data_IF_218897437795
#
_entry.id   IF_218897437795
#
_cell.length_a   1.000
_cell.length_b   1.000
_cell.length_c   1.000
_cell.angle_alpha   90.00
_cell.angle_beta   90.00
_cell.angle_gamma   90.00
#
_symmetry.space_group_name_H-M   'P 1'
#
loop_
_entity.id
_entity.type
_entity.pdbx_description
1 polymer ?
#
# COMPACT_ATOMS: atom_id res chain seq x y z
N UNK A 1 -0.36 -33.26 17.95
CA UNK A 1 0.12 -32.39 17.13
C UNK A 1 1.03 -33.51 16.20
N UNK A 2 1.45 -34.35 16.07
CA UNK A 2 2.65 -35.36 15.26
C UNK A 2 1.99 -36.10 14.23
N UNK A 3 0.67 -36.00 14.26
CA UNK A 3 0.05 -36.15 12.59
C UNK A 3 0.31 -35.75 11.48
N UNK A 4 0.48 -36.88 10.61
CA UNK A 4 0.42 -36.26 9.57
C UNK A 4 -0.65 -35.41 8.27
N UNK A 5 -0.11 -34.05 7.81
CA UNK A 5 -1.53 -33.21 7.20
C UNK A 5 -2.48 -34.64 6.21
N UNK A 6 -3.41 -34.66 5.85
CA UNK A 6 -3.97 -34.91 4.77
C UNK A 6 -3.50 -34.85 3.46
N UNK A 7 -3.36 -35.64 2.26
CA UNK A 7 -2.68 -35.24 1.49
C UNK A 7 -3.58 -34.06 0.17
N UNK A 8 -4.99 -34.04 0.68
CA UNK A 8 -5.59 -33.03 -0.15
C UNK A 8 -5.42 -31.31 0.63
N UNK A 9 -5.35 -31.51 1.62
CA UNK A 9 -5.17 -30.31 2.39
C UNK A 9 -3.64 -29.72 2.02
N UNK A 10 -2.92 -30.67 2.20
CA UNK A 10 -1.33 -30.32 1.83
C UNK A 10 -1.01 -29.95 0.55
N UNK A 11 -1.83 -30.30 -0.49
CA UNK A 11 -1.76 -30.41 -1.87
C UNK A 11 -2.75 -28.93 -2.10
N UNK A 12 -3.81 -28.50 -1.52
CA UNK A 12 -4.71 -27.23 -2.00
C UNK A 12 -3.18 -26.10 -0.86
N UNK A 13 -2.60 -26.55 0.11
CA UNK A 13 -1.91 -25.33 0.68
C UNK A 13 -0.67 -24.99 -0.47
N UNK A 14 -0.12 -26.21 -0.82
CA UNK A 14 1.23 -26.17 -2.49
C UNK A 14 0.14 -25.76 -3.44
N UNK A 15 -0.74 -25.54 -3.61
CA UNK A 15 -1.22 -25.20 -5.14
C UNK A 15 -1.66 -23.89 -5.03
N UNK A 16 -1.89 -23.09 -3.79
CA UNK A 16 -2.00 -22.18 -3.24
C UNK A 16 -0.68 -21.09 -2.62
N UNK A 17 0.69 -21.92 -3.29
CA UNK A 17 2.12 -21.07 -2.52
C UNK A 17 2.48 -21.57 -1.24
N UNK A 18 2.05 -21.84 -0.68
CA UNK A 18 2.39 -22.53 0.89
C UNK A 18 2.47 -23.44 1.46
N UNK A 19 4.07 -24.33 1.87
CA UNK A 19 4.53 -25.32 2.15
C UNK A 19 3.64 -25.44 3.14
N UNK A 20 3.62 -27.28 3.11
CA UNK A 20 2.91 -27.58 4.57
C UNK A 20 4.31 -27.85 5.60
N UNK A 21 3.86 -27.50 6.66
CA UNK A 21 4.72 -27.27 7.86
C UNK A 21 4.49 -28.46 9.02
N UNK A 22 3.28 -28.54 9.62
CA UNK A 22 2.53 -29.21 10.56
C UNK A 22 1.13 -29.35 10.07
N UNK A 23 0.30 -30.74 10.92
CA UNK A 23 -0.54 -30.22 10.88
C UNK A 23 -1.32 -29.47 11.74
N UNK A 24 -1.06 -29.22 12.38
CA UNK A 24 -2.05 -28.08 12.89
C UNK A 24 -1.58 -26.41 12.38
N UNK A 25 -0.54 -25.90 12.04
CA UNK A 25 -0.54 -24.90 11.54
C UNK A 25 -1.13 -25.11 9.90
N UNK A 26 -1.06 -26.27 8.95
CA UNK A 26 -1.45 -26.77 7.85
C UNK A 26 -3.01 -26.66 8.26
N UNK A 27 -3.70 -26.91 9.28
CA UNK A 27 -5.26 -27.32 9.63
C UNK A 27 -5.60 -25.25 9.56
N UNK A 28 -5.23 -24.78 10.30
CA UNK A 28 -4.74 -23.63 10.40
C UNK A 28 -5.01 -22.24 9.08
N UNK A 29 -4.02 -23.02 7.98
CA UNK A 29 -3.83 -22.04 7.07
C UNK A 29 -4.86 -22.26 6.01
N UNK A 30 -5.09 -23.60 5.98
CA UNK A 30 -5.98 -24.09 5.32
C UNK A 30 -7.74 -23.16 5.27
N UNK A 31 -7.98 -23.75 6.67
CA UNK A 31 -8.89 -22.44 7.05
C UNK A 31 -9.29 -21.14 6.73
N UNK A 32 -7.68 -20.56 7.03
CA UNK A 32 -7.63 -19.36 6.36
C UNK A 32 -7.68 -18.87 5.11
N UNK A 33 -7.33 -19.94 3.89
CA UNK A 33 -7.12 -19.58 2.50
C UNK A 33 -8.81 -19.74 2.41
N UNK A 34 -9.41 -21.00 2.73
CA UNK A 34 -10.84 -21.26 2.31
C UNK A 34 -11.76 -20.21 2.94
N UNK A 35 -11.74 -19.43 3.72
CA UNK A 35 -12.41 -18.65 4.37
C UNK A 35 -11.72 -17.11 4.83
N UNK A 36 -11.03 -17.06 4.37
CA UNK A 36 -9.83 -15.57 4.62
C UNK A 36 -9.87 -14.68 5.77
N UNK A 37 -9.94 -16.07 6.90
CA UNK A 37 -9.65 -15.83 8.47
C UNK A 37 -8.59 -16.08 8.86
N UNK A 38 -7.56 -15.46 9.40
CA UNK A 38 -6.32 -15.59 9.78
C UNK A 38 -6.91 -16.04 11.69
N UNK A 39 -5.95 -17.45 11.87
CA UNK A 39 -6.47 -18.08 13.26
C UNK A 39 -4.94 -18.50 13.56
N UNK A 40 -4.39 -18.52 14.96
CA UNK A 40 -3.37 -18.70 15.63
C UNK A 40 -3.62 -20.23 16.48
N UNK A 41 -2.54 -20.81 16.43
CA UNK A 41 -2.53 -21.92 17.44
C UNK A 41 -1.32 -21.79 18.46
N UNK A 42 -1.32 -21.38 19.51
CA UNK A 42 -0.45 -21.34 20.69
C UNK A 42 0.00 -22.74 21.48
N UNK A 43 0.65 -23.25 21.80
CA UNK A 43 1.15 -24.51 22.76
C UNK A 43 0.71 -24.14 23.92
N UNK A 44 -0.81 -24.45 24.66
CA UNK A 44 -1.01 -23.75 26.01
C UNK A 44 -0.66 -24.22 27.51
N UNK A 45 0.69 -25.03 27.13
CA UNK A 45 1.52 -25.72 28.16
C UNK A 45 2.69 -24.51 28.43
N UNK A 46 3.05 -23.80 27.29
CA UNK A 46 4.35 -22.76 27.17
C UNK A 46 3.75 -21.48 27.57
N UNK A 47 2.04 -21.27 27.79
CA UNK A 47 1.78 -19.95 28.41
C UNK A 47 1.61 -20.10 29.94
N UNK A 48 2.08 -18.65 30.19
CA UNK A 48 1.93 -18.43 31.78
C UNK A 48 0.97 -17.70 31.99
N UNK A 49 0.31 -18.11 32.39
CA UNK A 49 -1.05 -17.06 32.80
C UNK A 49 -0.89 -15.88 33.97
N UNK A 50 -1.46 -14.91 33.70
CA UNK A 50 -1.93 -14.19 34.35
C UNK A 50 -2.57 -13.77 35.32
N UNK A 51 -2.58 -12.91 36.61
CA UNK A 51 -3.51 -13.18 37.83
C UNK A 51 -4.89 -13.42 37.63
N UNK A 52 -5.44 -12.78 36.57
CA UNK A 52 -7.16 -13.07 36.31
C UNK A 52 -7.61 -13.34 34.67
N UNK A 53 -6.60 -13.73 34.11
CA UNK A 53 -6.93 -14.01 32.62
C UNK A 53 -5.67 -15.00 32.01
N UNK A 54 -5.42 -16.08 30.81
CA UNK A 54 -4.42 -16.72 30.58
C UNK A 54 -3.62 -15.76 29.61
N UNK A 55 -4.18 -15.32 28.67
CA UNK A 55 -3.63 -13.65 27.84
C UNK A 55 -4.26 -12.45 27.96
N UNK A 56 -3.60 -11.42 27.65
CA UNK A 56 -3.97 -10.01 28.02
C UNK A 56 -3.44 -9.91 26.54
N UNK A 57 -4.82 -9.04 25.70
CA UNK A 57 -4.66 -8.09 24.66
C UNK A 57 -4.35 -6.48 24.63
N UNK A 58 -3.39 -6.19 24.78
CA UNK A 58 -2.48 -4.58 24.60
C UNK A 58 -1.45 -3.93 23.67
N UNK A 59 -1.32 -2.65 23.71
CA UNK A 59 -0.12 -2.14 22.91
C UNK A 59 0.90 -2.63 23.24
N UNK A 60 1.74 -2.95 22.40
CA UNK A 60 3.36 -2.86 23.01
C UNK A 60 3.81 -1.24 24.11
N UNK A 61 5.09 -2.10 24.93
CA UNK A 61 5.32 -1.04 25.43
C UNK A 61 6.55 -0.67 24.88
N UNK A 62 7.63 0.44 25.02
CA UNK A 62 8.53 1.08 24.41
C UNK A 62 9.63 0.16 24.89
N UNK A 63 10.67 0.11 23.37
CA UNK A 63 11.36 -0.77 23.86
C UNK A 63 11.50 -2.66 24.01
N UNK A 64 9.94 -3.10 23.90
CA UNK A 64 9.21 -4.40 24.25
C UNK A 64 10.36 -5.27 23.11
N UNK A 65 11.09 -6.69 23.69
CA UNK A 65 11.94 -7.20 22.77
C UNK A 65 10.29 -8.62 22.49
N UNK A 66 10.68 -9.18 21.28
CA UNK A 66 9.64 -10.02 20.64
C UNK A 66 10.56 -10.82 19.63
N UNK A 67 10.46 -12.05 20.18
CA UNK A 67 11.28 -13.14 19.12
C UNK A 67 9.89 -13.32 18.25
N UNK A 68 10.13 -13.32 16.83
CA UNK A 68 9.29 -13.85 15.72
C UNK A 68 9.31 -15.07 15.48
N UNK A 69 8.10 -15.81 15.06
CA UNK A 69 8.48 -17.35 14.28
C UNK A 69 9.37 -17.88 13.14
N UNK A 70 9.92 -16.34 12.69
CA UNK A 70 10.63 -16.43 11.63
C UNK A 70 11.72 -15.85 11.76
N UNK A 71 12.53 -16.14 13.14
CA UNK A 71 13.66 -15.69 13.84
C UNK A 71 13.96 -14.40 13.98
N UNK A 72 13.16 -13.46 13.09
CA UNK A 72 13.37 -12.23 13.61
C UNK A 72 13.37 -11.60 14.88
N UNK A 73 13.55 -10.98 15.89
CA UNK A 73 13.75 -10.39 16.97
C UNK A 73 13.74 -8.97 16.90
N UNK A 74 12.54 -7.91 16.35
CA UNK A 74 12.15 -6.92 16.55
C UNK A 74 12.07 -6.15 17.79
N UNK A 75 12.39 -4.96 18.31
CA UNK A 75 12.15 -4.06 19.16
C UNK A 75 10.88 -3.15 18.65
N UNK A 76 9.59 -3.44 19.59
CA UNK A 76 8.57 -2.83 19.46
C UNK A 76 8.39 -1.72 20.34
N UNK A 77 7.60 -0.74 19.50
CA UNK A 77 7.25 0.44 20.35
C UNK A 77 5.46 0.46 20.52
N UNK A 78 4.95 1.31 20.57
CA UNK A 78 3.28 1.39 21.44
C UNK A 78 2.56 1.49 20.03
N UNK A 79 3.13 1.55 18.69
CA UNK A 79 2.37 1.49 17.93
C UNK A 79 1.76 0.08 17.48
N UNK A 80 2.42 -1.06 18.02
CA UNK A 80 1.87 -2.68 17.58
C UNK A 80 1.14 -2.77 18.92
N UNK A 81 0.10 -3.52 18.00
CA UNK A 81 -0.66 -4.42 19.11
C UNK A 81 0.08 -5.73 19.10
N UNK A 82 0.07 -6.30 20.50
CA UNK A 82 0.55 -7.53 21.64
C UNK A 82 -0.61 -8.03 22.05
N UNK A 83 -0.63 -9.59 21.82
CA UNK A 83 -1.08 -10.16 22.69
C UNK A 83 -0.03 -11.10 23.72
N UNK A 84 0.07 -10.78 24.93
CA UNK A 84 1.05 -10.98 25.69
C UNK A 84 0.59 -12.07 27.19
N UNK A 85 1.39 -12.59 27.65
CA UNK A 85 1.19 -13.48 29.18
C UNK A 85 2.22 -12.67 30.22
N UNK A 86 2.13 -13.53 31.28
CA UNK A 86 2.39 -13.06 32.28
C UNK A 86 4.11 -12.99 32.14
N UNK A 87 4.98 -13.36 31.13
CA UNK A 87 6.14 -12.99 31.12
C UNK A 87 6.21 -12.45 30.00
N UNK A 88 5.31 -12.08 28.65
CA UNK A 88 5.49 -10.66 27.62
C UNK A 88 4.73 -11.41 26.44
N UNK A 89 4.82 -10.33 25.33
CA UNK A 89 4.45 -10.71 24.60
C UNK A 89 4.50 -12.36 23.69
N UNK A 90 3.20 -12.74 23.32
CA UNK A 90 3.34 -14.03 22.90
C UNK A 90 3.05 -14.17 21.12
N UNK A 91 2.63 -12.83 20.70
CA UNK A 91 2.27 -12.65 19.34
C UNK A 91 1.95 -11.14 19.33
N UNK A 92 2.18 -10.88 17.59
CA UNK A 92 1.67 -9.87 17.51
C UNK A 92 0.61 -9.83 17.02
N UNK A 93 -0.40 -9.36 17.49
CA UNK A 93 -1.55 -9.25 17.30
C UNK A 93 -1.83 -8.84 15.69
N UNK A 94 -2.84 -10.00 15.12
CA UNK A 94 -3.27 -9.70 13.53
C UNK A 94 -2.14 -10.26 13.00
N UNK A 95 -0.40 -10.30 13.18
CA UNK A 95 0.52 -10.26 12.07
C UNK A 95 1.30 -11.31 12.39
N UNK A 96 1.82 -11.88 13.65
CA UNK A 96 2.79 -13.13 13.56
C UNK A 96 2.21 -13.84 14.89
N UNK A 97 2.94 -14.61 15.04
CA UNK A 97 2.77 -15.52 16.06
C UNK A 97 4.36 -15.54 16.76
N UNK A 98 4.70 -15.72 17.77
CA UNK A 98 6.13 -15.53 19.00
C UNK A 98 6.65 -16.91 18.81
N UNK A 99 8.27 -16.82 18.64
CA UNK A 99 8.96 -18.15 19.07
C UNK A 99 8.87 -19.06 20.33
N UNK A 100 8.12 -18.40 21.24
CA UNK A 100 8.10 -18.81 22.73
C UNK A 100 6.68 -19.97 23.18
N UNK A 101 5.80 -19.74 22.36
CA UNK A 101 4.54 -20.62 22.55
C UNK A 101 4.25 -21.08 21.41
N UNK A 102 5.10 -21.51 20.32
CA UNK A 102 4.61 -22.10 19.01
C UNK A 102 4.51 -23.41 19.45
N UNK A 103 3.34 -23.98 18.33
CA UNK A 103 3.40 -25.21 18.41
C UNK A 103 4.46 -26.17 17.68
N UNK A 104 4.79 -27.51 18.31
CA UNK A 104 5.52 -28.15 17.83
C UNK A 104 5.02 -29.42 17.55
N UNK A 105 6.13 -30.83 17.01
CA UNK A 105 5.17 -32.08 17.19
C UNK A 105 4.91 -33.20 18.58
N UNK A 106 5.88 -31.80 19.63
CA UNK A 106 5.67 -32.42 21.49
C UNK A 106 4.82 -31.88 21.98
N UNK A 107 3.71 -30.80 21.28
CA UNK A 107 2.19 -30.09 21.75
C UNK A 107 1.53 -31.53 22.13
N UNK A 108 0.57 -30.89 23.04
CA UNK A 108 -0.62 -31.59 23.42
C UNK A 108 -1.50 -31.06 23.89
N UNK A 109 -1.61 -29.68 24.48
CA UNK A 109 -2.70 -28.87 24.60
C UNK A 109 -2.62 -27.35 23.70
N UNK A 110 -3.44 -27.09 23.32
CA UNK A 110 -3.52 -25.97 22.06
C UNK A 110 -4.67 -25.04 22.95
N UNK A 111 -4.37 -23.74 22.58
CA UNK A 111 -5.13 -22.98 22.30
C UNK A 111 -5.38 -22.01 21.03
N UNK A 112 -6.47 -22.06 20.91
CA UNK A 112 -6.85 -21.50 19.32
C UNK A 112 -7.37 -20.11 19.29
N UNK A 113 -6.92 -19.08 18.63
CA UNK A 113 -7.38 -17.67 18.42
C UNK A 113 -7.73 -17.59 17.19
N UNK A 114 -9.00 -17.24 17.18
CA UNK A 114 -9.19 -16.51 16.59
C UNK A 114 -9.86 -14.81 16.88
N UNK A 115 -9.89 -13.66 16.00
CA UNK A 115 -9.90 -12.41 16.82
C UNK A 115 -10.03 -11.56 15.67
N UNK A 116 -10.98 -10.55 15.48
CA UNK A 116 -11.07 -9.54 14.90
C UNK A 116 -10.25 -8.56 15.15
N UNK A 117 -9.53 -7.62 14.08
CA UNK A 117 -8.66 -6.85 14.34
C UNK A 117 -8.70 -5.56 13.42
N UNK A 118 -8.72 -4.59 14.05
CA UNK A 118 -8.99 -3.40 13.51
C UNK A 118 -8.51 -2.61 12.18
N UNK A 119 -8.80 -3.01 11.11
CA UNK A 119 -7.40 -2.80 9.75
C UNK A 119 -6.81 -1.74 10.35
N UNK A 120 -6.70 0.01 10.55
CA UNK A 120 -6.37 0.89 11.16
C UNK A 120 -5.36 0.69 12.44
N UNK A 121 -5.75 -0.97 12.96
CA UNK A 121 -4.93 -1.28 13.88
C UNK A 121 -3.91 -2.04 13.82
N UNK A 122 -3.71 -2.57 12.21
CA UNK A 122 -2.46 -3.51 11.72
C UNK A 122 -1.85 -2.62 10.02
N UNK A 123 -3.04 -1.73 10.02
CA UNK A 123 -1.80 -1.27 8.54
C UNK A 123 -0.60 -0.67 8.53
N UNK A 124 0.03 -0.80 7.55
CA UNK A 124 1.78 -0.45 7.90
C UNK A 124 2.52 -0.88 8.61
N UNK A 125 1.75 -1.97 9.71
CA UNK A 125 2.74 -2.08 10.96
C UNK A 125 4.26 -3.46 10.12
N UNK A 126 3.28 -4.00 9.75
CA UNK A 126 4.04 -4.97 9.03
C UNK A 126 5.41 -4.73 8.15
N UNK A 127 4.92 -3.02 6.82
CA UNK A 127 6.12 -2.51 6.79
C UNK A 127 7.16 -2.07 7.45
N UNK A 128 7.03 -1.43 8.69
CA UNK A 128 7.23 -1.11 9.91
C UNK A 128 8.72 -2.41 9.60
N UNK A 129 8.00 -3.12 9.88
CA UNK A 129 8.98 -4.41 10.71
C UNK A 129 9.49 -4.77 9.20
N UNK A 130 9.66 -4.25 7.70
CA UNK A 130 10.28 -5.21 6.98
C UNK A 130 9.96 -6.63 6.05
N UNK A 131 8.53 -7.11 6.76
CA UNK A 131 8.14 -8.36 6.35
C UNK A 131 6.76 -8.57 6.41
N UNK A 132 6.14 -8.96 5.37
CA UNK A 132 5.02 -9.55 5.32
C UNK A 132 4.19 -10.78 5.49
N UNK A 133 2.47 -10.77 6.28
CA UNK A 133 2.43 -12.21 6.92
C UNK A 133 1.29 -12.16 6.04
N UNK A 134 0.21 -13.59 5.56
CA UNK A 134 -0.66 -13.73 5.11
C UNK A 134 -1.86 -13.20 6.00
N UNK A 135 -1.18 -12.92 7.19
CA UNK A 135 -2.33 -12.58 8.50
C UNK A 135 -2.17 -11.44 8.20
N UNK A 136 -1.23 -10.26 8.69
CA UNK A 136 -1.34 -8.91 8.20
C UNK A 136 -1.72 -8.67 6.84
N UNK A 137 -1.59 -9.02 5.83
CA UNK A 137 -2.60 -8.73 4.89
C UNK A 137 -3.72 -8.54 4.46
N UNK A 138 -4.54 -9.50 4.96
CA UNK A 138 -5.83 -9.92 5.51
C UNK A 138 -6.14 -8.37 6.82
N UNK A 139 -5.65 -8.92 7.64
CA UNK A 139 -6.35 -8.33 8.54
C UNK A 139 -5.91 -6.12 8.57
N UNK A 140 -5.24 -6.37 6.89
CA UNK A 140 -4.61 -4.72 7.19
C UNK A 140 -5.71 -3.99 6.01
N UNK A 141 -6.80 -5.44 5.32
CA UNK A 141 -8.04 -4.86 4.46
C UNK A 141 -8.60 -4.85 5.43
N UNK A 142 -9.02 -5.84 6.29
CA UNK A 142 -10.61 -6.23 6.92
C UNK A 142 -11.07 -7.48 6.87
N UNK A 143 -11.15 -8.29 7.96
CA UNK A 143 -11.70 -9.69 7.72
C UNK A 143 -12.91 -9.27 8.92
N UNK A 144 -14.28 -9.94 8.37
CA UNK A 144 -15.15 -10.07 9.03
C UNK A 144 -15.22 -10.13 10.89
N UNK A 145 -16.00 -9.35 11.60
CA UNK A 145 -15.64 -9.59 13.24
C UNK A 145 -17.29 -10.63 13.21
N UNK A 146 -18.39 -11.02 12.29
CA UNK A 146 -18.92 -11.28 12.78
C UNK A 146 -19.18 -13.29 12.42
N UNK A 147 -18.22 -13.43 11.38
CA UNK A 147 -17.86 -15.20 11.12
C UNK A 147 -16.91 -15.87 12.38
N UNK A 148 -16.28 -14.97 12.51
CA UNK A 148 -15.08 -15.55 14.32
C UNK A 148 -15.19 -16.56 15.14
N UNK A 149 -16.21 -16.88 15.40
CA UNK A 149 -16.80 -18.40 16.26
C UNK A 149 -16.94 -19.19 15.80
N UNK A 150 -18.00 -19.09 13.95
CA UNK A 150 -18.52 -20.26 13.13
C UNK A 150 -16.90 -20.91 12.57
N UNK A 151 -16.06 -19.70 12.32
CA UNK A 151 -14.88 -20.63 11.85
C UNK A 151 -13.69 -20.74 12.96
N UNK A 152 -13.84 -20.37 13.68
CA UNK A 152 -12.92 -20.89 15.00
C UNK A 152 -13.48 -22.66 15.58
N UNK A 153 -14.89 -22.84 15.62
CA UNK A 153 -15.51 -24.12 15.73
C UNK A 153 -15.32 -25.04 14.49
N UNK A 154 -15.11 -24.23 12.86
CA UNK A 154 -14.52 -24.97 11.85
C UNK A 154 -13.44 -26.07 11.88
N UNK A 155 -12.61 -25.00 12.45
CA UNK A 155 -10.83 -25.47 12.62
C UNK A 155 -11.07 -26.51 14.05
N UNK A 156 -11.87 -26.03 14.61
CA UNK A 156 -11.67 -27.22 16.06
C UNK A 156 -12.37 -28.48 15.72
N UNK A 157 -13.13 -28.34 14.88
CA UNK A 157 -13.38 -29.69 13.69
C UNK A 157 -12.52 -30.51 13.13
N UNK A 158 -12.14 -29.80 12.32
CA UNK A 158 -11.07 -30.59 11.55
C UNK A 158 -9.61 -30.91 12.46
N UNK A 159 -9.08 -30.23 13.61
CA UNK A 159 -8.15 -30.64 14.50
C UNK A 159 -8.92 -31.84 15.30
N UNK A 160 -9.52 -31.83 15.86
CA UNK A 160 -10.24 -33.71 16.39
C UNK A 160 -10.94 -34.42 15.15
N UNK A 161 -11.29 -33.85 13.85
CA UNK A 161 -10.86 -35.40 13.16
C UNK A 161 -9.75 -35.80 13.13
N UNK A 162 -8.78 -35.20 12.72
CA UNK A 162 -7.45 -35.30 11.94
C UNK A 162 -6.36 -35.78 13.18
N UNK A 163 -6.06 -34.76 14.35
CA UNK A 163 -5.67 -34.76 15.69
C UNK A 163 -6.28 -35.81 16.59
N UNK A 164 -7.30 -36.08 16.58
CA UNK A 164 -7.79 -36.08 18.03
C UNK A 164 -8.16 -35.18 19.28
N UNK A 165 -8.33 -35.93 20.30
CA UNK A 165 -8.37 -34.93 21.77
C UNK A 165 -9.84 -34.49 22.04
N UNK A 166 -10.04 -33.36 23.02
CA UNK A 166 -11.28 -33.30 23.48
C UNK A 166 -11.17 -31.66 23.52
N UNK A 167 -12.19 -30.93 23.80
CA UNK A 167 -12.40 -29.34 23.13
C UNK A 167 -12.71 -28.80 24.32
N UNK A 168 -12.43 -27.07 24.33
CA UNK A 168 -12.43 -26.52 25.91
C UNK A 168 -13.96 -25.61 25.47
N UNK A 169 -14.57 -24.93 26.03
CA UNK A 169 -15.50 -23.71 25.68
C UNK A 169 -15.10 -22.35 25.22
N UNK A 170 -15.68 -21.94 24.09
CA UNK A 170 -15.27 -20.73 23.38
C UNK A 170 -15.51 -19.64 24.68
N UNK A 171 -14.43 -19.18 24.77
CA UNK A 171 -14.28 -17.76 25.55
C UNK A 171 -14.26 -16.50 24.16
N UNK A 172 -15.12 -15.93 23.77
CA UNK A 172 -15.92 -14.79 23.18
C UNK A 172 -16.23 -13.80 23.88
N UNK A 173 -15.13 -12.67 23.99
CA UNK A 173 -14.82 -11.44 24.39
C UNK A 173 -15.02 -10.47 23.38
N UNK A 174 -16.45 -9.54 23.22
CA UNK A 174 -16.91 -8.98 22.20
C UNK A 174 -17.17 -7.23 23.23
N UNK A 175 -15.81 -6.44 22.90
CA UNK A 175 -15.90 -5.34 23.32
C UNK A 175 -16.55 -4.23 21.99
N UNK A 176 -16.32 -4.01 21.87
CA UNK A 176 -16.89 -2.80 20.41
C UNK A 176 -17.45 -3.82 19.07
N UNK A 177 -17.80 -3.77 18.31
CA UNK A 177 -18.16 -4.51 16.98
C UNK A 177 -18.09 -2.76 16.21
N UNK A 178 -18.06 -3.00 14.83
CA UNK A 178 -18.16 -2.00 13.76
C UNK A 178 -19.74 -1.74 13.39
N UNK A 179 -19.98 -0.77 13.68
CA UNK A 179 -21.73 -0.50 13.28
C UNK A 179 -21.49 -0.24 11.67
N UNK A 180 -22.07 -1.13 11.16
CA UNK A 180 -22.70 -0.76 9.18
C UNK A 180 -23.62 -0.60 9.12
N UNK A 181 -23.64 1.30 8.91
CA UNK A 181 -24.86 1.80 8.63
C UNK A 181 -25.16 1.49 6.71
N UNK A 182 -26.35 1.94 6.81
CA UNK A 182 -27.25 1.47 5.51
C UNK A 182 -26.72 2.46 4.44
N UNK A 183 -25.84 2.16 3.04
CA UNK A 183 -25.40 3.08 2.25
C UNK A 183 -26.94 3.51 1.05
N UNK A 184 -26.93 4.81 1.05
CA UNK A 184 -28.15 4.95 0.24
C UNK A 184 -27.68 5.24 -1.89
N UNK A 185 -28.34 4.69 -2.35
CA UNK A 185 -27.61 4.63 -4.02
C UNK A 185 -29.09 5.59 -4.42
N UNK A 186 -28.95 6.69 -5.11
CA UNK A 186 -29.83 7.44 -5.75
C UNK A 186 -29.94 7.21 -7.07
N UNK A 187 -31.07 6.60 -7.87
CA UNK A 187 -30.83 5.64 -9.45
C UNK A 187 -31.00 7.24 -9.90
N UNK A 188 -31.18 8.45 -10.58
CA UNK A 188 -30.91 9.30 -11.05
C UNK A 188 -29.44 9.27 -11.21
N UNK A 189 -28.44 9.13 -9.70
CA UNK A 189 -27.05 9.82 -9.51
C UNK A 189 -26.27 8.35 -10.24
N UNK A 190 -26.68 7.10 -10.47
CA UNK A 190 -26.12 6.28 -10.88
C UNK A 190 -25.72 6.40 -12.58
N UNK A 191 -27.15 7.09 -13.02
CA UNK A 191 -27.22 7.02 -14.53
C UNK A 191 -26.68 8.53 -14.43
N UNK A 192 -26.06 9.49 -14.06
CA UNK A 192 -25.42 10.70 -14.36
C UNK A 192 -24.06 10.10 -14.15
N UNK A 193 -23.52 9.58 -13.58
CA UNK A 193 -22.33 8.84 -13.00
C UNK A 193 -21.74 8.25 -14.43
N UNK A 194 -22.88 7.00 -14.40
CA UNK A 194 -22.13 6.17 -15.73
C UNK A 194 -22.92 6.42 -17.20
N UNK A 195 -23.37 7.55 -17.15
CA UNK A 195 -23.75 7.88 -18.41
C UNK A 195 -24.80 7.22 -19.23
N UNK A 196 -25.78 5.92 -18.73
CA UNK A 196 -26.32 4.66 -19.19
C UNK A 196 -27.24 4.70 -18.04
N UNK A 197 -28.38 4.40 -18.83
CA UNK A 197 -30.08 4.00 -18.50
C UNK A 197 -29.75 2.89 -17.48
N UNK A 198 -30.22 2.34 -16.44
CA UNK A 198 -30.36 0.96 -16.08
C UNK A 198 -31.88 1.00 -15.78
N UNK A 199 -31.95 -0.44 -15.93
CA UNK A 199 -33.55 -0.84 -15.23
C UNK A 199 -33.23 -1.04 -13.90
N UNK A 200 -34.40 -0.80 -13.15
CA UNK A 200 -34.43 -0.73 -11.24
C UNK A 200 -33.97 -2.43 -11.72
N UNK A 201 -34.98 -2.98 -12.06
CA UNK A 201 -34.62 -4.27 -11.66
C UNK A 201 -33.02 -5.41 -11.78
N UNK A 202 -32.34 -4.73 -12.85
CA UNK A 202 -31.27 -5.01 -12.78
C UNK A 202 -30.21 -4.24 -12.02
N UNK A 203 -30.64 -3.94 -11.63
CA UNK A 203 -29.69 -2.61 -10.30
C UNK A 203 -30.11 -4.25 -9.18
N UNK A 204 -31.54 -4.09 -8.65
CA UNK A 204 -31.56 -5.38 -7.79
C UNK A 204 -31.28 -6.21 -7.94
N UNK A 205 -30.97 -6.70 -8.87
CA UNK A 205 -30.64 -8.15 -9.47
C UNK A 205 -28.80 -7.73 -9.08
N UNK A 206 -28.13 -7.12 -9.06
CA UNK A 206 -26.37 -6.76 -9.06
C UNK A 206 -26.62 -7.13 -7.31
N UNK A 207 -27.03 -6.00 -6.62
CA UNK A 207 -27.18 -6.36 -4.93
C UNK A 207 -27.76 -7.71 -4.69
N UNK A 208 -28.49 -8.72 -5.22
CA UNK A 208 -28.81 -9.36 -4.49
C UNK A 208 -27.91 -10.92 -5.18
N UNK A 209 -27.44 -10.44 -6.14
CA UNK A 209 -26.04 -11.22 -6.78
C UNK A 209 -24.43 -11.61 -5.82
N UNK A 210 -24.71 -9.88 -5.34
CA UNK A 210 -23.17 -9.40 -4.02
C UNK A 210 -23.73 -10.32 -2.93
N UNK A 211 -24.90 -10.50 -2.70
CA UNK A 211 -25.65 -11.22 -1.28
C UNK A 211 -25.76 -9.93 -0.37
N UNK A 212 -25.68 -8.41 -1.09
CA UNK A 212 -26.36 -7.67 -0.46
C UNK A 212 -27.78 -7.49 -0.35
N UNK A 213 -28.10 -6.46 0.83
CA UNK A 213 -29.53 -7.04 1.64
C UNK A 213 -29.70 -5.17 0.83
N UNK A 214 -30.84 -4.98 -0.20
CA UNK A 214 -31.51 -3.52 -1.17
C UNK A 214 -33.10 -3.64 -0.54
N UNK A 215 -33.36 -2.83 0.20
CA UNK A 215 -34.67 -1.83 -0.02
C UNK A 215 -34.55 -1.02 -1.14
N UNK A 216 -35.74 -0.98 -1.87
CA UNK A 216 -35.87 0.24 -2.62
C UNK A 216 -37.32 0.69 -2.28
N UNK A 217 -36.93 2.16 -2.53
CA UNK A 217 -37.99 3.64 -2.47
C UNK A 217 -38.87 4.38 -3.49
N UNK A 218 -39.23 4.83 -3.68
CA UNK A 218 -39.96 5.45 -5.06
C UNK A 218 -40.01 4.51 -6.21
N UNK A 219 -40.17 5.19 -7.53
CA UNK A 219 -40.41 4.96 -8.93
C UNK A 219 -39.51 5.41 -9.44
N UNK A 220 -38.80 4.89 -10.99
CA UNK A 220 -38.05 5.25 -12.45
C UNK A 220 -36.64 6.12 -12.01
N UNK A 221 -36.71 7.28 -11.56
CA UNK A 221 -35.47 7.74 -11.94
C UNK A 221 -35.52 8.69 -10.17
N UNK A 222 -36.50 8.35 -9.73
CA UNK A 222 -36.45 8.87 -8.33
C UNK A 222 -36.09 7.76 -7.53
N UNK A 223 -35.94 6.25 -7.98
CA UNK A 223 -35.87 5.50 -6.86
C UNK A 223 -34.62 5.26 -5.96
N UNK A 224 -34.43 5.59 -4.70
CA UNK A 224 -33.32 5.12 -3.85
C UNK A 224 -33.12 3.88 -3.33
N UNK A 225 -32.20 3.24 -3.36
CA UNK A 225 -31.93 1.62 -2.79
C UNK A 225 -31.10 2.02 -1.55
N UNK A 226 -31.95 1.62 -0.59
CA UNK A 226 -31.24 1.29 1.22
C UNK A 226 -30.52 0.06 1.11
N UNK A 227 -28.82 -0.07 1.02
CA UNK A 227 -27.99 -0.87 0.55
C UNK A 227 -28.04 -1.31 2.06
N UNK A 228 -27.87 -2.72 2.69
CA UNK A 228 -27.29 -3.11 3.57
C UNK A 228 -26.26 -3.59 3.38
N UNK A 229 -24.53 -3.26 3.77
CA UNK A 229 -23.60 -3.99 3.04
C UNK A 229 -23.46 -4.94 3.97
N UNK A 230 -23.04 -6.02 3.72
CA UNK A 230 -22.32 -7.60 4.38
C UNK A 230 -21.17 -7.69 5.33
N UNK A 231 -20.94 -8.47 6.17
CA UNK A 231 -20.00 -8.34 7.03
C UNK A 231 -18.67 -8.02 6.92
N UNK A 232 -18.00 -8.61 5.48
CA UNK A 232 -17.02 -8.90 4.67
C UNK A 232 -16.87 -7.65 4.08
N UNK A 233 -17.55 -6.58 3.45
CA UNK A 233 -17.62 -5.97 2.41
C UNK A 233 -17.22 -4.32 3.32
N UNK A 234 -15.91 -4.15 3.42
CA UNK A 234 -15.43 -2.86 3.85
C UNK A 234 -14.96 -1.56 3.65
N UNK A 235 -15.47 -2.02 1.99
CA UNK A 235 -15.19 -1.02 1.01
C UNK A 235 -16.90 0.25 0.90
N UNK A 236 -17.86 -0.85 1.24
CA UNK A 236 -19.44 0.18 0.89
C UNK A 236 -19.36 1.14 2.14
N UNK A 237 -18.92 2.34 2.07
CA UNK A 237 -19.51 3.77 2.92
C UNK A 237 -19.95 4.37 2.38
N UNK A 238 -20.00 5.11 0.85
CA UNK A 238 -20.94 5.89 -0.04
C UNK A 238 -21.39 5.62 -1.00
N UNK A 239 -22.24 6.21 -1.56
CA UNK A 239 -23.15 6.13 -2.82
C UNK A 239 -22.10 5.46 -3.90
N UNK A 240 -21.02 6.29 -3.86
CA UNK A 240 -19.99 6.00 -5.40
C UNK A 240 -19.65 4.50 -4.96
N UNK A 241 -19.39 3.90 -3.97
CA UNK A 241 -19.19 2.48 -3.94
C UNK A 241 -19.88 1.49 -4.22
N UNK A 242 -21.34 1.86 -4.14
CA UNK A 242 -22.61 1.30 -4.63
C UNK A 242 -23.05 1.72 -6.58
N UNK A 243 -22.38 2.61 -6.62
CA UNK A 243 -21.69 3.20 -8.23
C UNK A 243 -21.55 2.13 -9.12
N UNK A 244 -20.18 2.02 -8.12
CA UNK A 244 -19.01 1.20 -8.92
C UNK A 244 -20.10 -0.36 -8.77
N UNK A 245 -19.96 -1.08 -7.65
CA UNK A 245 -20.89 -2.59 -7.87
C UNK A 245 -21.64 -2.90 -8.81
N UNK A 246 -22.67 -1.76 -8.86
CA UNK A 246 -23.50 -2.12 -10.32
C UNK A 246 -22.43 -1.61 -11.13
N UNK A 247 -21.92 -1.24 -11.83
CA UNK A 247 -20.87 -0.50 -12.94
C UNK A 247 -20.01 -2.03 -13.37
N UNK A 248 -19.73 -2.48 -12.37
CA UNK A 248 -18.48 -3.84 -12.67
C UNK A 248 -19.57 -5.02 -12.79
N UNK A 249 -20.72 -5.25 -12.46
CA UNK A 249 -21.21 -6.43 -11.81
C UNK A 249 -22.34 -6.43 -13.39
N UNK A 250 -22.72 -5.14 -14.26
CA UNK A 250 -23.40 -5.44 -15.26
C UNK A 250 -22.31 -5.00 -16.28
N UNK A 251 -20.93 -4.72 -16.02
CA UNK A 251 -19.97 -4.57 -17.06
C UNK A 251 -19.89 -3.11 -17.59
N UNK A 252 -18.00 -2.88 -17.47
CA UNK A 252 -17.61 -1.58 -18.31
C UNK A 252 -18.01 -1.60 -19.25
N UNK A 253 -17.93 -2.06 -20.62
CA UNK A 253 -17.97 -2.43 -21.63
C UNK A 253 -19.11 -2.08 -22.17
N UNK A 254 -20.47 -2.10 -21.79
CA UNK A 254 -21.39 -1.31 -21.71
C UNK A 254 -21.43 -0.07 -21.92
N UNK A 255 -20.72 1.11 -21.31
CA UNK A 255 -20.77 2.54 -21.07
C UNK A 255 -19.82 3.05 -22.10
N UNK A 256 -21.44 3.47 -22.97
CA UNK A 256 -20.41 4.31 -24.49
C UNK A 256 -19.09 5.38 -24.31
N UNK A 257 -18.43 5.42 -24.77
CA UNK A 257 -17.14 6.24 -25.30
C UNK A 257 -18.34 7.67 -25.94
N UNK A 258 -18.29 8.13 -24.86
CA UNK A 258 -18.83 9.70 -25.26
C UNK A 258 -18.03 10.86 -24.66
N UNK A 259 -17.35 11.84 -25.85
CA UNK A 259 -16.48 12.84 -25.70
C UNK A 259 -16.99 13.97 -24.90
N UNK A 260 -16.06 14.44 -23.72
CA UNK A 260 -16.75 15.74 -22.76
C UNK A 260 -16.93 16.70 -23.39
N UNK A 261 -18.26 17.16 -23.08
CA UNK A 261 -18.74 18.48 -23.18
C UNK A 261 -18.05 19.59 -22.45
N UNK A 262 -17.94 20.89 -22.89
CA UNK A 262 -16.92 21.67 -22.38
C UNK A 262 -17.28 22.59 -22.22
N UNK A 263 -17.60 24.18 -22.28
CA UNK A 263 -17.47 25.03 -22.94
C UNK A 263 -15.77 25.26 -23.64
N UNK A 264 -15.83 26.15 -24.71
CA UNK A 264 -14.88 26.04 -25.38
C UNK A 264 -14.45 27.70 -24.95
N UNK A 265 -13.17 28.03 -24.04
CA UNK A 265 -13.12 29.01 -23.42
C UNK A 265 -11.84 29.55 -24.55
N UNK A 266 -11.45 30.56 -25.18
CA UNK A 266 -10.39 30.42 -25.25
C UNK A 266 -9.36 31.37 -24.53
N UNK A 267 -8.02 31.04 -24.04
CA UNK A 267 -7.19 31.58 -23.04
C UNK A 267 -6.15 32.03 -23.82
N UNK A 268 -6.11 33.20 -23.75
CA UNK A 268 -5.05 33.56 -24.58
C UNK A 268 -3.63 33.77 -23.69
N UNK A 269 -2.34 32.97 -24.33
CA UNK A 269 -0.98 33.51 -23.55
C UNK A 269 -0.58 34.74 -23.68
N UNK A 270 -0.31 34.83 -22.41
CA UNK A 270 0.56 36.66 -22.38
C UNK A 270 1.46 36.54 -23.25
N UNK A 271 1.06 37.71 -24.19
CA UNK A 271 2.53 38.26 -24.65
C UNK A 271 3.94 38.71 -24.52
N UNK A 272 3.90 38.76 -22.86
CA UNK A 272 5.13 38.57 -22.20
C UNK A 272 5.72 37.32 -21.72
N UNK A 273 4.88 36.68 -22.23
CA UNK A 273 5.41 34.95 -21.57
C UNK A 273 5.70 34.96 -22.95
N UNK A 274 6.91 33.27 -22.66
CA UNK A 274 7.97 32.29 -23.36
C UNK A 274 7.26 31.05 -22.97
N UNK A 275 7.22 30.17 -23.97
CA UNK A 275 6.69 28.97 -23.69
C UNK A 275 8.34 28.35 -23.56
N UNK A 276 8.19 27.01 -22.43
CA UNK A 276 9.25 26.59 -22.20
C UNK A 276 9.97 25.66 -23.55
N UNK A 277 8.79 25.46 -24.75
CA UNK A 277 8.72 24.45 -25.64
C UNK A 277 9.43 25.56 -26.60
N UNK A 278 9.56 27.46 -26.79
CA UNK A 278 10.20 28.33 -27.32
C UNK A 278 11.88 27.96 -26.84
N UNK A 279 11.75 27.71 -25.66
CA UNK A 279 13.49 27.51 -25.31
C UNK A 279 13.70 26.44 -25.84
N UNK A 280 13.04 25.21 -25.61
CA UNK A 280 13.97 24.08 -26.07
C UNK A 280 13.95 24.38 -27.74
N UNK A 281 13.47 24.80 -28.62
CA UNK A 281 13.47 24.75 -29.87
C UNK A 281 14.84 26.20 -30.13
N UNK A 282 15.17 26.99 -29.28
CA UNK A 282 15.72 27.70 -29.44
C UNK A 282 17.57 26.95 -28.94
N UNK A 283 17.57 26.11 -28.05
CA UNK A 283 18.60 25.77 -27.75
C UNK A 283 19.05 24.29 -29.02
N UNK A 284 17.89 23.96 -29.37
CA UNK A 284 18.18 22.95 -30.48
C UNK A 284 18.57 23.53 -31.41
N UNK A 285 18.37 24.65 -32.06
CA UNK A 285 18.87 25.71 -33.31
C UNK A 285 20.12 25.92 -32.96
N UNK A 286 20.56 26.24 -31.91
CA UNK A 286 22.06 26.21 -31.23
C UNK A 286 22.69 25.07 -31.30
N UNK A 287 22.09 23.94 -32.00
CA UNK A 287 23.05 22.28 -31.93
C UNK A 287 23.56 22.13 -30.57
N UNK A 288 22.60 22.68 -29.69
CA UNK A 288 22.20 21.55 -28.55
C UNK A 288 21.07 20.42 -28.41
N UNK A 289 21.65 19.22 -28.28
CA UNK A 289 20.73 17.97 -27.74
C UNK A 289 20.01 18.19 -26.00
N UNK A 290 18.85 17.95 -26.05
CA UNK A 290 18.64 18.06 -24.65
C UNK A 290 18.64 16.70 -24.04
N UNK A 291 18.81 16.94 -22.84
CA UNK A 291 18.93 15.92 -21.79
C UNK A 291 18.22 15.67 -20.72
N UNK A 292 17.41 14.70 -20.02
CA UNK A 292 16.76 14.76 -19.26
C UNK A 292 17.62 13.74 -17.64
N UNK A 293 17.92 14.50 -16.65
CA UNK A 293 18.47 13.95 -15.90
C UNK A 293 18.41 13.97 -14.36
N UNK A 294 18.42 12.94 -13.76
CA UNK A 294 17.56 12.87 -12.71
C UNK A 294 17.18 14.08 -11.68
N UNK A 295 16.37 13.86 -10.82
CA UNK A 295 16.30 15.21 -9.99
C UNK A 295 17.02 15.19 -8.45
N UNK A 296 18.06 14.04 -8.57
CA UNK A 296 18.92 13.51 -7.09
C UNK A 296 20.54 13.21 -7.96
N UNK A 297 21.20 13.46 -7.11
CA UNK A 297 22.31 13.46 -7.38
C UNK A 297 23.49 13.26 -6.40
N UNK A 298 24.38 12.47 -5.90
CA UNK A 298 25.63 12.55 -4.88
C UNK A 298 25.80 13.86 -4.73
N UNK A 299 25.65 13.83 -3.08
CA UNK A 299 25.86 14.87 -2.30
C UNK A 299 27.45 15.84 -2.17
N UNK A 300 28.61 14.38 -2.52
CA UNK A 300 29.65 15.22 -2.88
C UNK A 300 30.05 16.08 -4.35
N UNK A 301 29.06 15.73 -5.82
CA UNK A 301 29.05 16.37 -6.42
C UNK A 301 28.08 17.40 -6.07
N UNK A 302 27.26 17.63 -5.39
CA UNK A 302 25.98 18.61 -5.67
C UNK A 302 26.88 19.90 -4.85
N UNK A 303 27.27 19.11 -3.69
CA UNK A 303 28.76 20.04 -2.63
C UNK A 303 29.04 21.30 -3.68
N UNK A 304 29.54 21.29 -4.99
CA UNK A 304 30.28 22.06 -5.94
C UNK A 304 29.46 23.07 -6.43
N UNK A 305 27.92 22.87 -6.43
CA UNK A 305 26.96 23.53 -6.62
C UNK A 305 26.57 24.71 -6.26
N UNK A 306 27.00 24.72 -4.14
CA UNK A 306 26.03 25.62 -3.01
C UNK A 306 27.24 26.19 -2.74
N UNK A 307 26.75 27.36 -2.20
CA UNK A 307 27.56 28.03 -1.36
C UNK A 307 27.50 27.28 0.23
N UNK A 308 25.94 26.95 0.47
CA UNK A 308 26.11 26.75 1.65
C UNK A 308 25.32 24.97 1.79
N UNK A 309 26.28 23.68 2.02
CA UNK A 309 26.25 22.48 2.75
C UNK A 309 25.07 21.69 2.92
N UNK A 310 24.16 23.40 4.15
CA UNK A 310 23.25 22.72 4.78
C UNK A 310 22.09 22.84 3.79
N UNK A 311 22.77 23.66 2.44
CA UNK A 311 20.89 24.13 2.05
C UNK A 311 20.42 22.73 1.01
N UNK A 312 21.62 21.63 1.09
CA UNK A 312 21.31 20.35 0.46
C UNK A 312 20.37 19.86 0.79
N UNK A 313 19.01 19.47 -0.07
CA UNK A 313 18.00 18.11 0.31
C UNK A 313 18.25 17.02 0.52
N UNK A 314 18.56 16.42 1.55
CA UNK A 314 19.24 14.94 1.84
C UNK A 314 17.57 14.26 1.63
N UNK A 315 17.57 13.02 1.00
CA UNK A 315 16.84 11.58 0.55
C UNK A 315 16.56 10.90 2.15
N UNK A 316 15.50 10.93 2.71
CA UNK A 316 15.71 9.62 3.58
C UNK A 316 15.94 8.45 3.59
N UNK A 317 15.15 7.68 2.20
CA UNK A 317 15.70 6.79 1.67
C UNK A 317 15.65 6.69 -0.44
N UNK A 318 16.97 6.77 -0.25
CA UNK A 318 17.81 6.97 -1.37
C UNK A 318 17.74 5.93 -2.33
N UNK A 319 17.66 5.69 -3.36
CA UNK A 319 17.04 4.11 -4.40
C UNK A 319 18.96 4.17 -4.45
N UNK A 320 19.82 5.02 -4.19
CA UNK A 320 21.56 4.32 -4.23
C UNK A 320 22.35 5.25 -3.31
N UNK A 321 23.33 5.01 -2.89
CA UNK A 321 24.19 5.86 -2.17
C UNK A 321 24.52 6.87 -3.14
N UNK A 322 24.55 6.97 -4.27
CA UNK A 322 24.85 7.83 -5.15
C UNK A 322 23.82 8.82 -5.70
N UNK A 323 22.67 8.36 -4.95
CA UNK A 323 21.52 9.52 -5.20
C UNK A 323 21.11 10.04 -4.16
N UNK A 324 22.03 10.59 -3.08
CA UNK A 324 21.53 10.35 -1.68
C UNK A 324 21.05 11.90 -1.42
N UNK A 325 20.68 12.81 -2.37
CA UNK A 325 20.60 14.39 -2.29
C UNK A 325 19.79 14.86 -3.79
N UNK A 326 18.31 15.80 -3.64
CA UNK A 326 18.10 16.25 -4.63
C UNK A 326 19.28 17.39 -5.52
N UNK A 327 18.93 17.63 -6.46
CA UNK A 327 19.97 18.16 -7.58
C UNK A 327 19.79 20.10 -7.21
N UNK A 328 20.31 20.21 -6.65
CA UNK A 328 20.97 21.84 -6.62
C UNK A 328 20.93 22.90 -7.97
N UNK A 329 21.69 21.58 -8.54
CA UNK A 329 21.93 22.42 -9.81
C UNK A 329 21.97 21.51 -10.38
N UNK A 330 21.25 21.71 -12.48
CA UNK A 330 21.43 21.31 -13.42
C UNK A 330 22.57 20.29 -14.17
N UNK A 331 23.43 21.36 -13.59
CA UNK A 331 24.85 20.87 -14.39
C UNK A 331 25.52 19.76 -13.91
N UNK A 332 25.67 19.97 -12.41
CA UNK A 332 25.46 18.86 -11.61
C UNK A 332 25.67 17.57 -12.70
N UNK A 333 23.83 17.21 -13.41
CA UNK A 333 23.83 16.21 -14.04
C UNK A 333 23.96 15.90 -15.36
N UNK A 334 24.34 17.26 -15.95
CA UNK A 334 24.89 17.29 -17.30
C UNK A 334 26.11 16.84 -17.54
N UNK A 335 27.29 17.43 -16.68
CA UNK A 335 28.69 16.97 -16.43
C UNK A 335 28.68 15.37 -16.46
N UNK A 336 28.00 15.03 -15.62
CA UNK A 336 28.13 13.47 -15.69
C UNK A 336 27.37 12.65 -16.62
N UNK A 337 26.27 13.20 -17.58
CA UNK A 337 26.00 12.47 -19.01
C UNK A 337 27.33 13.20 -20.20
N UNK A 338 28.03 13.94 -19.81
CA UNK A 338 28.93 14.57 -20.66
C UNK A 338 30.03 13.24 -20.35
N UNK A 339 30.63 13.17 -19.29
CA UNK A 339 31.61 12.23 -18.90
C UNK A 339 31.06 10.80 -19.24
N UNK A 340 29.78 10.35 -19.18
CA UNK A 340 29.80 9.15 -19.80
C UNK A 340 29.87 9.21 -21.50
N UNK A 341 29.23 10.20 -21.98
CA UNK A 341 29.66 10.07 -23.35
C UNK A 341 30.89 10.66 -23.95
N UNK A 342 31.83 11.42 -23.47
CA UNK A 342 33.09 11.20 -23.40
C UNK A 342 33.93 9.77 -23.10
N UNK A 343 33.71 9.20 -22.00
CA UNK A 343 33.98 7.98 -22.35
C UNK A 343 33.71 7.02 -23.22
N UNK A 344 32.71 6.85 -23.70
CA UNK A 344 32.29 6.27 -25.39
C UNK A 344 32.97 7.13 -26.57
N UNK A 345 33.71 7.85 -26.07
CA UNK A 345 34.87 8.58 -27.59
C UNK A 345 34.08 9.58 -28.33
N UNK A 346 32.97 10.18 -27.77
CA UNK A 346 32.24 10.86 -27.96
C UNK A 346 33.01 12.42 -28.03
N UNK A 347 33.59 13.23 -28.94
CA UNK A 347 34.28 14.50 -28.48
C UNK A 347 34.14 15.25 -28.45
N UNK A 348 32.33 15.63 -29.50
CA UNK A 348 31.78 17.10 -29.72
C UNK A 348 30.24 17.19 -28.75
N UNK A 349 30.41 17.76 -27.55
CA UNK A 349 29.25 17.22 -26.57
C UNK A 349 28.62 18.63 -26.36
N UNK A 350 26.96 18.58 -26.84
CA UNK A 350 26.40 19.80 -26.59
C UNK A 350 25.01 19.60 -25.94
N UNK A 351 25.15 19.58 -24.81
CA UNK A 351 23.50 19.08 -23.57
C UNK A 351 23.14 20.48 -23.55
N UNK A 352 22.04 20.66 -23.25
CA UNK A 352 20.89 20.88 -22.17
C UNK A 352 19.84 20.72 -21.79
N UNK A 353 19.38 21.12 -20.29
CA UNK A 353 18.05 20.65 -19.65
C UNK A 353 17.34 21.93 -19.11
N UNK A 354 16.21 21.65 -19.06
CA UNK A 354 15.07 22.62 -18.71
C UNK A 354 14.73 21.82 -17.39
N UNK A 355 14.43 22.49 -16.37
CA UNK A 355 14.38 21.31 -15.30
C UNK A 355 14.16 22.27 -13.62
N UNK A 356 13.30 21.41 -13.09
CA UNK A 356 13.61 22.16 -11.79
C UNK A 356 15.10 21.76 -10.62
N UNK A 357 15.84 22.35 -9.91
CA UNK A 357 16.39 22.74 -9.15
C UNK A 357 15.75 22.99 -7.34
N UNK A 358 16.20 22.02 -6.71
CA UNK A 358 16.11 22.25 -5.15
C UNK A 358 17.40 22.69 -4.12
N UNK A 359 16.90 23.41 -3.43
CA UNK A 359 17.73 24.26 -1.99
C UNK A 359 16.43 24.12 -0.51
N UNK A 360 17.30 24.22 0.35
CA UNK A 360 16.56 24.26 1.65
C UNK A 360 17.06 26.06 1.42
N UNK A 361 15.64 26.58 1.77
CA UNK A 361 15.46 27.94 2.79
C UNK A 361 15.16 28.28 3.63
N UNK A 362 15.92 29.14 4.92
CA UNK A 362 16.30 29.50 6.00
C UNK A 362 15.12 30.56 6.13
N UNK A 363 14.13 31.20 5.56
CA UNK A 363 13.14 31.57 5.50
C UNK A 363 11.63 30.96 5.07
N UNK A 364 10.58 31.23 5.97
CA UNK A 364 9.20 30.95 5.40
C UNK A 364 8.70 32.14 4.42
N UNK A 365 9.21 32.34 3.17
CA UNK A 365 8.24 33.25 2.76
C UNK A 365 7.77 32.41 1.20
N UNK A 366 8.19 31.23 1.13
CA UNK A 366 7.47 30.08 0.18
C UNK A 366 5.98 30.03 1.21
N UNK A 367 4.92 30.13 0.19
CA UNK A 367 3.79 29.88 1.02
C UNK A 367 2.82 28.41 0.28
N UNK A 368 3.02 27.29 0.88
CA UNK A 368 2.66 26.09 0.15
C UNK A 368 1.48 26.45 -0.60
N UNK A 369 1.46 26.15 -1.84
CA UNK A 369 -0.09 26.13 -2.72
C UNK A 369 0.72 24.19 -3.29
N UNK A 370 -0.64 23.62 -4.47
CA UNK A 370 -0.27 22.87 -4.75
C UNK A 370 0.91 22.14 -5.79
N UNK A 371 1.66 23.07 -6.02
CA UNK A 371 2.87 22.79 -6.77
C UNK A 371 4.20 23.56 -6.17
N UNK A 372 4.10 23.67 -4.30
CA UNK A 372 5.85 24.54 -3.80
C UNK A 372 5.04 23.54 -2.26
N UNK A 373 6.22 23.52 -1.85
CA UNK A 373 6.92 22.88 -0.39
C UNK A 373 7.37 24.18 0.41
N UNK A 374 6.66 24.18 1.56
CA UNK A 374 7.64 25.10 2.87
C UNK A 374 8.76 24.67 2.97
N UNK A 375 9.79 25.84 3.07
CA UNK A 375 10.72 25.86 2.78
C UNK A 375 11.82 25.00 2.32
N UNK A 376 10.86 24.57 0.74
CA UNK A 376 11.21 24.21 -0.43
C UNK A 376 11.91 25.38 -1.52
N UNK A 377 12.89 25.62 -1.99
CA UNK A 377 12.57 26.67 -3.58
C UNK A 377 13.46 25.91 -4.64
N UNK A 378 12.40 25.67 -5.25
CA UNK A 378 12.61 24.76 -6.38
C UNK A 378 11.99 24.91 -7.99
N UNK A 379 12.79 26.43 -7.91
CA UNK A 379 13.20 27.57 -9.23
C UNK A 379 12.70 26.36 -10.46
N UNK A 380 12.25 26.61 -11.91
CA UNK A 380 12.88 25.82 -13.10
C UNK A 380 14.06 26.79 -13.64
N UNK A 381 15.06 25.96 -14.19
CA UNK A 381 16.10 26.17 -14.19
C UNK A 381 16.44 25.98 -15.87
N UNK A 382 17.42 26.50 -16.74
CA UNK A 382 17.89 26.18 -17.95
C UNK A 382 19.67 26.15 -17.60
N UNK A 383 19.93 24.72 -17.94
CA UNK A 383 21.18 24.93 -18.40
C UNK A 383 21.74 24.30 -19.27
N UNK A 384 23.23 24.62 -19.65
CA UNK A 384 23.46 23.85 -21.34
C UNK A 384 25.30 24.01 -20.49
N UNK A 385 25.80 22.27 -21.69
CA UNK A 385 27.10 22.48 -21.40
C UNK A 385 27.70 22.15 -22.74
N UNK A 386 28.53 22.74 -23.16
CA UNK A 386 29.47 22.05 -24.22
C UNK A 386 31.00 22.10 -24.01
N UNK A 387 31.28 20.74 -24.87
CA UNK A 387 32.78 20.35 -25.10
C UNK A 387 33.36 20.49 -26.35
N UNK A 388 34.30 20.54 -26.74
CA UNK A 388 35.22 20.08 -28.22
C UNK A 388 34.79 20.84 -28.93
N UNK A 389 34.63 20.89 -30.63
CA UNK A 389 34.79 21.81 -31.00
C UNK A 389 33.47 22.76 -31.45
N UNK A 390 33.91 24.27 -31.53
CA UNK A 390 32.57 25.13 -31.63
C UNK A 390 31.52 24.31 -32.76
N UNK A 391 32.24 24.25 -33.81
CA UNK A 391 31.45 23.87 -35.06
C UNK A 391 31.72 22.07 -35.28
N UNK A 392 31.04 21.51 -35.96
CA UNK A 392 31.40 20.41 -36.15
C UNK A 392 32.23 20.26 -37.50
N UNK A 393 33.08 18.76 -37.60
CA UNK A 393 34.61 18.88 -38.91
C UNK A 393 33.61 19.40 -40.16
N UNK A 394 34.00 20.72 -40.67
CA UNK A 394 34.00 21.49 -41.83
C UNK A 394 34.70 22.11 -42.73
N UNK A 395 34.71 22.14 -43.64
CA UNK A 395 35.78 22.54 -44.76
C UNK A 395 35.84 23.92 -44.99
N UNK A 396 34.23 24.87 -44.31
CA UNK A 396 34.84 26.01 -44.12
C UNK A 396 35.09 26.71 -43.15
N UNK A 397 35.87 25.99 -42.40
CA UNK A 397 36.43 27.17 -41.15
C UNK A 397 38.04 25.96 -41.09
N UNK A 398 39.22 27.13 -40.47
CA UNK A 398 40.32 26.72 -40.51
C UNK A 398 40.46 25.49 -39.13
N UNK A 399 40.90 24.75 -39.53
CA UNK A 399 41.16 23.88 -38.53
C UNK A 399 41.65 23.90 -37.22
#
# INVERSE_FOLDING_TARGET
>A
ASQPTPAFIRQRLEQAGQRSISILVDLSNYVMLALGRPTHIFDLDLIEPLQDAQLEVRWAREGEQFELLNGSSPVLGPSFGVIADSKGPVALAGIMGGQRTAVSTATKNILLEAAFWWPDAIRGRSQKLKFSSDAGYRFERGVSAESTVEELELLTALILKYCGGDWGPVNDIQIESPARLPVHLRHHRLERLMGISYATDEVLSVFARLGLRCQSTGEGPETIYQVQPSAERFDLECEEDLVEEVARIVGFDRIPLRAPSALLQARLAPETSRSIHTLRAQMANLGYHEAVTYGFTDSKLAQWFVSNPNSLLKLLNPIASQFDVMRPSIVAGLLRVANENQARQEQRIRLFEIGRVFSRQPEPGIVADAMSVPGVWQPQRLAAFASGLAFPLQWGLES
#
